data_IF_099563543101
#
_entry.id   IF_099563543101
#
_cell.length_a   1.000
_cell.length_b   1.000
_cell.length_c   1.000
_cell.angle_alpha   90.00
_cell.angle_beta   90.00
_cell.angle_gamma   90.00
#
_symmetry.space_group_name_H-M   'P 1'
#
loop_
_entity.id
_entity.type
_entity.pdbx_description
1 polymer ?
#
# COMPACT_ATOMS: atom_id res chain seq x y z
N UNK A 1 0.10 -16.33 11.55
CA UNK A 1 -1.52 -16.20 12.39
C UNK A 1 -1.35 -15.25 13.27
N UNK A 2 -2.63 -15.00 13.84
CA UNK A 2 -3.11 -13.69 15.05
C UNK A 2 -4.13 -14.26 16.26
N UNK A 3 -3.98 -13.94 17.12
CA UNK A 3 -4.37 -14.59 18.33
C UNK A 3 -5.51 -14.00 18.94
N UNK A 4 -6.98 -14.87 18.79
CA UNK A 4 -7.40 -14.19 19.37
C UNK A 4 -8.08 -14.18 20.75
N UNK A 5 -7.62 -12.67 21.34
CA UNK A 5 -7.62 -12.21 22.59
C UNK A 5 -8.98 -11.41 23.53
N UNK A 6 -9.94 -11.54 22.59
CA UNK A 6 -11.45 -10.78 22.74
C UNK A 6 -12.35 -11.34 21.54
N UNK A 7 -13.99 -10.33 21.89
CA UNK A 7 -15.14 -10.23 21.04
C UNK A 7 -14.74 -9.20 19.77
N UNK A 8 -13.65 -8.92 19.40
CA UNK A 8 -13.55 -7.76 18.69
C UNK A 8 -12.92 -8.32 17.38
N UNK A 9 -12.31 -9.59 17.57
CA UNK A 9 -11.70 -10.80 16.74
C UNK A 9 -12.84 -11.81 16.46
N UNK A 10 -14.34 -12.12 16.89
CA UNK A 10 -15.19 -12.86 16.98
C UNK A 10 -15.88 -12.94 16.06
N UNK A 11 -15.33 -14.14 15.13
CA UNK A 11 -15.66 -13.64 13.68
C UNK A 11 -16.89 -15.48 13.42
N UNK A 12 -17.05 -16.16 14.68
CA UNK A 12 -17.74 -17.32 14.88
C UNK A 12 -19.42 -17.26 15.06
N UNK A 13 -19.96 -15.70 15.22
CA UNK A 13 -20.87 -15.64 15.55
C UNK A 13 -22.05 -15.84 14.51
N UNK A 14 -21.68 -15.66 13.06
CA UNK A 14 -22.39 -16.22 11.52
C UNK A 14 -23.11 -18.00 11.90
N UNK A 15 -22.50 -18.83 12.29
CA UNK A 15 -22.73 -19.44 12.82
C UNK A 15 -24.12 -19.76 13.43
N UNK A 16 -24.28 -18.81 14.24
CA UNK A 16 -25.86 -19.21 14.98
C UNK A 16 -26.78 -18.85 14.13
N UNK A 17 -27.49 -20.21 13.20
CA UNK A 17 -28.19 -20.48 12.50
C UNK A 17 -29.38 -21.71 13.00
N UNK A 18 -30.43 -21.48 12.09
CA UNK A 18 -30.78 -23.12 11.92
C UNK A 18 -30.82 -24.20 10.60
N UNK A 19 -29.89 -24.87 10.84
CA UNK A 19 -29.60 -25.83 9.51
C UNK A 19 -30.52 -27.16 9.49
N UNK A 20 -30.95 -26.95 8.56
CA UNK A 20 -32.13 -28.77 8.01
C UNK A 20 -31.01 -29.80 7.77
N UNK A 21 -31.56 -31.12 8.48
CA UNK A 21 -30.62 -31.97 8.44
C UNK A 21 -31.23 -33.37 8.03
N UNK A 22 -30.54 -34.32 7.02
CA UNK A 22 -31.01 -35.23 6.56
C UNK A 22 -31.27 -36.41 7.92
N UNK A 23 -32.35 -37.45 7.52
CA UNK A 23 -32.63 -38.44 8.33
C UNK A 23 -31.35 -39.12 8.97
N UNK A 24 -31.16 -40.09 9.78
CA UNK A 24 -30.19 -40.95 10.38
C UNK A 24 -28.62 -40.65 10.21
N UNK A 25 -28.43 -39.05 10.19
CA UNK A 25 -27.32 -38.52 10.18
C UNK A 25 -26.51 -38.49 11.62
N UNK A 26 -25.34 -38.62 11.94
CA UNK A 26 -24.92 -38.81 12.96
C UNK A 26 -23.86 -37.73 13.50
N UNK A 27 -23.47 -37.06 12.37
CA UNK A 27 -22.88 -35.68 11.92
C UNK A 27 -22.84 -34.86 10.36
N UNK A 28 -22.29 -33.74 11.10
CA UNK A 28 -22.87 -32.84 9.60
C UNK A 28 -21.83 -31.77 9.69
N UNK A 29 -20.99 -31.27 8.57
CA UNK A 29 -20.72 -30.25 8.17
C UNK A 29 -21.55 -29.05 8.01
N UNK A 30 -21.50 -27.63 8.25
CA UNK A 30 -22.06 -26.93 8.33
C UNK A 30 -21.60 -25.68 7.83
N UNK A 31 -22.75 -25.38 6.56
CA UNK A 31 -21.95 -24.22 5.59
C UNK A 31 -23.31 -23.13 6.14
N UNK A 32 -22.34 -21.50 6.04
CA UNK A 32 -23.35 -20.05 6.16
C UNK A 32 -22.62 -19.42 4.83
N UNK A 33 -23.62 -18.74 4.26
CA UNK A 33 -22.92 -17.96 3.35
C UNK A 33 -23.67 -16.82 3.67
N UNK A 34 -23.34 -15.75 3.85
CA UNK A 34 -23.81 -14.02 4.05
C UNK A 34 -23.24 -13.04 2.76
N UNK A 35 -23.83 -12.71 1.79
CA UNK A 35 -23.55 -11.90 0.87
C UNK A 35 -23.57 -10.60 1.91
N UNK A 36 -23.35 -9.49 0.96
CA UNK A 36 -23.45 -7.80 1.34
C UNK A 36 -22.88 -6.76 0.73
N UNK A 37 -23.39 -5.42 0.21
CA UNK A 37 -22.66 -4.40 0.23
C UNK A 37 -22.23 -3.81 0.87
N UNK A 38 -21.27 -3.12 1.08
CA UNK A 38 -21.29 -2.27 2.08
C UNK A 38 -20.81 -0.67 1.28
N UNK A 39 -21.43 0.52 1.87
CA UNK A 39 -21.99 1.08 1.60
C UNK A 39 -21.13 2.10 2.34
N UNK A 40 -20.68 3.44 2.15
CA UNK A 40 -19.88 4.14 3.15
C UNK A 40 -20.28 5.57 2.40
N UNK A 41 -20.06 6.84 3.54
CA UNK A 41 -19.82 8.33 3.18
C UNK A 41 -19.05 8.68 3.69
N UNK A 42 -19.27 10.26 3.07
CA UNK A 42 -17.95 10.86 3.06
C UNK A 42 -16.14 10.48 2.70
N UNK A 43 -15.37 10.60 2.58
CA UNK A 43 -13.85 10.62 2.83
C UNK A 43 -13.15 10.71 3.96
N UNK A 44 -11.34 10.52 3.82
CA UNK A 44 -10.61 10.76 4.84
C UNK A 44 -10.53 12.17 5.10
N UNK A 45 -10.12 13.13 3.66
CA UNK A 45 -10.59 14.38 3.90
C UNK A 45 -11.52 15.25 4.28
N UNK A 46 -13.01 15.04 3.98
CA UNK A 46 -14.21 15.35 4.45
C UNK A 46 -14.07 14.88 5.79
N UNK A 47 -14.25 14.17 6.32
CA UNK A 47 -14.23 13.27 7.49
C UNK A 47 -13.70 14.12 8.62
N UNK A 48 -12.33 14.27 7.89
CA UNK A 48 -11.34 14.99 9.48
C UNK A 48 -12.10 16.74 9.14
N UNK A 49 -12.27 17.31 7.81
CA UNK A 49 -13.30 18.58 8.04
C UNK A 49 -14.49 18.84 9.02
N UNK A 50 -15.45 17.71 8.30
CA UNK A 50 -16.78 17.24 8.58
C UNK A 50 -17.43 17.13 9.85
N UNK A 51 -16.27 16.05 10.16
CA UNK A 51 -16.55 15.11 11.19
C UNK A 51 -17.56 14.10 10.78
N UNK A 52 -17.74 13.00 11.53
CA UNK A 52 -18.40 11.47 11.21
C UNK A 52 -19.39 11.84 11.63
N UNK A 53 -20.70 12.04 10.95
CA UNK A 53 -22.18 12.38 10.88
C UNK A 53 -22.79 11.14 11.65
N UNK A 54 -24.14 11.13 11.98
CA UNK A 54 -24.76 10.41 13.21
C UNK A 54 -24.76 8.53 12.02
N UNK A 55 -24.94 7.56 12.44
CA UNK A 55 -25.25 6.25 12.10
C UNK A 55 -26.74 6.06 11.34
N UNK A 56 -26.57 5.74 10.28
CA UNK A 56 -28.05 5.29 9.58
C UNK A 56 -29.34 4.62 10.16
N UNK A 57 -30.44 4.34 10.73
CA UNK A 57 -31.29 4.06 10.45
C UNK A 57 -30.92 2.40 11.12
N UNK A 58 -31.05 1.59 11.26
CA UNK A 58 -31.21 0.07 11.63
C UNK A 58 -31.99 -0.72 10.46
N UNK A 59 -31.62 -1.17 9.14
CA UNK A 59 -32.49 -1.99 8.46
C UNK A 59 -32.92 -0.81 7.11
N UNK A 60 -31.84 -0.36 6.98
CA UNK A 60 -31.89 1.52 5.77
C UNK A 60 -31.68 0.44 4.48
N UNK A 61 -32.93 0.90 3.75
CA UNK A 61 -32.63 0.01 2.26
C UNK A 61 -32.17 1.22 1.48
N UNK A 62 -31.45 1.00 0.11
CA UNK A 62 -30.70 1.09 -0.77
C UNK A 62 -30.87 2.51 -1.08
N UNK A 63 -32.17 2.90 -1.23
CA UNK A 63 -32.68 4.57 -1.34
C UNK A 63 -32.25 5.44 -0.18
N UNK A 64 -32.93 4.83 1.08
CA UNK A 64 -32.43 5.43 2.33
C UNK A 64 -30.76 5.68 2.39
N UNK A 65 -29.97 5.05 2.48
CA UNK A 65 -28.68 5.04 2.15
C UNK A 65 -28.12 5.85 1.44
N UNK A 66 -28.42 6.03 0.40
CA UNK A 66 -28.21 6.38 -1.07
C UNK A 66 -28.68 8.19 -0.82
N UNK A 67 -30.07 8.15 -0.03
CA UNK A 67 -30.23 9.58 0.51
C UNK A 67 -29.69 10.41 1.53
N UNK A 68 -28.56 9.65 2.65
CA UNK A 68 -28.12 9.71 3.27
C UNK A 68 -26.35 9.88 2.69
N UNK A 69 -26.61 9.81 1.65
CA UNK A 69 -24.91 10.54 1.38
C UNK A 69 -24.35 9.00 1.16
N UNK A 70 -24.63 7.85 1.13
CA UNK A 70 -23.65 6.26 1.27
C UNK A 70 -23.57 6.02 -0.11
N UNK A 71 -22.67 5.80 -0.39
CA UNK A 71 -22.27 5.13 -1.61
C UNK A 71 -22.05 3.49 -1.68
N UNK A 72 -22.35 2.75 -2.63
CA UNK A 72 -22.23 1.25 -2.64
C UNK A 72 -20.52 1.00 -3.14
N UNK A 73 -19.81 0.56 -2.20
CA UNK A 73 -17.80 0.63 -2.11
C UNK A 73 -17.56 -0.89 -2.78
N UNK A 74 -17.95 -1.70 -2.10
CA UNK A 74 -17.16 -3.41 -1.90
C UNK A 74 -18.37 -3.93 -1.84
N UNK A 75 -18.16 -5.02 -2.85
CA UNK A 75 -19.34 -6.28 -2.35
C UNK A 75 -18.51 -7.94 -1.72
N UNK A 76 -19.24 -8.35 -0.64
CA UNK A 76 -18.61 -9.05 0.06
C UNK A 76 -19.46 -10.17 0.02
N UNK A 77 -19.08 -11.36 -0.18
CA UNK A 77 -19.79 -12.87 0.32
C UNK A 77 -18.44 -13.93 0.95
N UNK A 78 -19.30 -13.59 2.18
CA UNK A 78 -18.79 -14.76 3.68
C UNK A 78 -19.05 -16.11 3.54
N UNK A 79 -18.37 -16.99 3.14
CA UNK A 79 -18.46 -18.42 3.30
C UNK A 79 -17.80 -19.15 4.30
N UNK A 80 -18.65 -19.45 5.39
CA UNK A 80 -18.11 -20.31 6.25
C UNK A 80 -18.12 -21.44 6.29
N UNK A 81 -17.48 -22.62 6.52
CA UNK A 81 -17.50 -24.60 6.55
C UNK A 81 -16.83 -24.94 7.86
N UNK A 82 -17.45 -25.36 8.50
CA UNK A 82 -17.30 -26.22 9.74
C UNK A 82 -16.84 -27.86 9.27
N UNK A 83 -16.23 -27.95 9.89
CA UNK A 83 -15.52 -29.82 10.40
C UNK A 83 -16.94 -30.13 10.98
N UNK A 84 -17.31 -31.80 10.65
CA UNK A 84 -17.86 -32.16 10.80
C UNK A 84 -18.93 -31.82 12.00
N UNK A 85 -19.81 -31.54 12.75
CA UNK A 85 -20.52 -31.59 14.11
C UNK A 85 -21.50 -32.66 14.72
N UNK A 86 -21.28 -33.13 15.39
CA UNK A 86 -21.68 -34.21 15.70
C UNK A 86 -23.24 -33.92 16.62
N UNK A 87 -24.47 -34.41 15.71
CA UNK A 87 -26.07 -34.06 16.22
C UNK A 87 -26.30 -34.84 17.67
N UNK A 88 -26.51 -34.14 18.97
CA UNK A 88 -26.66 -34.12 19.89
C UNK A 88 -28.34 -35.56 20.08
N UNK A 89 -28.21 -35.78 20.96
CA UNK A 89 -29.89 -36.17 21.20
C UNK A 89 -30.62 -35.59 21.35
N UNK A 90 -32.02 -35.75 20.96
CA UNK A 90 -33.45 -34.96 21.06
C UNK A 90 -33.56 -34.64 22.32
N UNK A 91 -33.31 -33.23 22.16
CA UNK A 91 -33.98 -32.64 23.88
C UNK A 91 -32.51 -32.23 24.83
N UNK A 92 -30.99 -32.74 24.01
CA UNK A 92 -29.88 -32.20 24.61
C UNK A 92 -29.34 -31.10 23.96
N UNK A 93 -28.86 -30.19 24.73
CA UNK A 93 -28.12 -29.20 24.05
C UNK A 93 -26.34 -29.82 24.71
N UNK A 94 -25.98 -29.72 23.30
CA UNK A 94 -24.16 -30.53 23.46
C UNK A 94 -22.98 -29.05 22.94
N UNK A 95 -22.25 -28.87 23.92
CA UNK A 95 -20.91 -27.72 23.47
C UNK A 95 -19.92 -28.43 22.60
N UNK A 96 -19.54 -28.38 21.61
CA UNK A 96 -18.57 -28.67 20.94
C UNK A 96 -17.56 -27.42 20.40
N UNK A 97 -16.26 -28.23 20.39
CA UNK A 97 -14.99 -27.32 19.74
C UNK A 97 -14.88 -27.38 17.82
N UNK A 98 -15.18 -26.76 17.34
CA UNK A 98 -15.58 -26.98 15.78
C UNK A 98 -14.13 -26.28 15.34
N UNK A 99 -13.87 -26.85 14.25
CA UNK A 99 -12.86 -25.85 13.35
C UNK A 99 -13.90 -25.10 11.98
N UNK A 100 -13.20 -24.11 11.72
CA UNK A 100 -14.17 -23.52 11.09
C UNK A 100 -13.16 -23.10 9.96
N UNK A 101 -13.42 -22.91 8.56
CA UNK A 101 -12.71 -22.64 7.39
C UNK A 101 -13.68 -21.22 6.91
N UNK A 102 -12.89 -19.99 6.53
CA UNK A 102 -13.53 -19.20 5.94
C UNK A 102 -13.06 -18.52 5.06
N UNK A 103 -13.87 -18.56 3.96
CA UNK A 103 -13.55 -17.80 2.59
C UNK A 103 -14.12 -16.63 2.08
N UNK A 104 -13.83 -15.73 2.33
CA UNK A 104 -14.56 -14.10 2.24
C UNK A 104 -13.89 -13.62 1.43
N UNK A 105 -14.66 -13.34 0.25
CA UNK A 105 -14.28 -13.09 -1.18
C UNK A 105 -14.97 -11.54 -1.45
N UNK A 106 -13.86 -11.14 -1.77
CA UNK A 106 -14.27 -9.55 -1.66
C UNK A 106 -14.33 -8.84 -3.53
N UNK A 107 -15.62 -8.28 -3.82
CA UNK A 107 -14.99 -7.31 -5.13
C UNK A 107 -15.39 -6.10 -4.91
N UNK A 108 -14.63 -4.80 -5.43
CA UNK A 108 -14.12 -3.69 -5.41
C UNK A 108 -15.13 -3.15 -6.63
N UNK A 109 -15.26 -3.76 -7.65
CA UNK A 109 -16.44 -3.15 -8.64
C UNK A 109 -17.33 -4.08 -9.34
N UNK A 110 -18.52 -4.04 -9.67
CA UNK A 110 -19.40 -4.53 -10.55
C UNK A 110 -18.53 -5.48 -11.50
N UNK A 111 -18.45 -6.75 -11.89
CA UNK A 111 -17.97 -7.74 -12.87
C UNK A 111 -16.08 -7.32 -12.80
N UNK A 112 -15.52 -7.11 -11.94
CA UNK A 112 -14.14 -6.90 -11.26
C UNK A 112 -13.75 -8.24 -10.23
N UNK A 113 -12.90 -9.03 -10.84
CA UNK A 113 -12.51 -10.14 -10.10
C UNK A 113 -12.18 -10.00 -8.92
N UNK A 114 -12.88 -10.80 -7.88
CA UNK A 114 -12.88 -10.63 -6.57
C UNK A 114 -12.00 -11.49 -5.86
N UNK A 115 -11.22 -10.51 -4.71
CA UNK A 115 -10.42 -11.34 -3.81
C UNK A 115 -10.62 -12.22 -2.97
N UNK A 116 -9.99 -13.31 -2.82
CA UNK A 116 -10.37 -14.19 -1.13
C UNK A 116 -9.62 -14.44 -0.35
N UNK A 117 -10.27 -13.64 0.70
CA UNK A 117 -9.69 -14.13 2.43
C UNK A 117 -9.64 -15.32 2.72
N UNK A 118 -9.09 -16.04 3.27
CA UNK A 118 -8.79 -17.08 3.31
C UNK A 118 -8.73 -16.80 5.45
N UNK A 119 -9.06 -17.78 6.20
CA UNK A 119 -8.95 -18.20 7.92
C UNK A 119 -9.41 -19.57 8.15
N UNK A 120 -8.43 -19.65 8.85
CA UNK A 120 -8.96 -21.03 10.22
C UNK A 120 -9.14 -20.62 11.20
N UNK A 121 -10.34 -20.93 11.21
CA UNK A 121 -10.76 -20.34 13.52
C UNK A 121 -11.02 -21.56 13.89
N UNK A 122 -10.72 -21.90 15.33
CA UNK A 122 -11.90 -22.67 15.96
C UNK A 122 -12.77 -22.03 16.57
N UNK A 123 -14.64 -22.36 16.80
CA UNK A 123 -15.41 -22.04 16.93
C UNK A 123 -15.79 -22.83 18.32
N UNK A 124 -16.28 -22.58 19.47
CA UNK A 124 -17.16 -22.96 20.25
C UNK A 124 -18.93 -23.20 19.80
N UNK A 125 -19.20 -24.09 20.24
CA UNK A 125 -20.44 -24.03 19.39
C UNK A 125 -21.24 -24.84 19.95
N UNK A 126 -22.70 -24.63 20.49
CA UNK A 126 -23.68 -24.98 21.30
C UNK A 126 -24.82 -25.42 20.66
N UNK A 127 -25.52 -26.85 20.33
CA UNK A 127 -26.09 -26.77 19.46
C UNK A 127 -27.06 -27.77 20.29
N UNK A 128 -28.20 -28.09 20.02
CA UNK A 128 -29.81 -28.67 19.78
C UNK A 128 -30.39 -28.89 18.97
N UNK A 129 -31.09 -30.37 19.12
CA UNK A 129 -31.47 -31.16 18.06
C UNK A 129 -33.18 -30.95 18.08
N UNK A 130 -33.84 -30.71 17.24
CA UNK A 130 -35.33 -30.94 16.68
C UNK A 130 -35.55 -31.99 16.15
N UNK A 131 -36.00 -32.92 16.50
CA UNK A 131 -36.46 -34.30 15.51
C UNK A 131 -37.99 -33.57 14.75
N UNK A 132 -38.97 -33.06 15.72
CA UNK A 132 -40.04 -33.04 14.48
C UNK A 132 -40.19 -32.18 12.95
N UNK A 133 -38.86 -30.97 13.43
CA UNK A 133 -38.70 -30.03 11.79
C UNK A 133 -37.25 -31.08 11.58
N UNK A 134 -36.82 -31.63 12.38
CA UNK A 134 -35.16 -32.28 11.35
C UNK A 134 -34.50 -31.13 11.14
N UNK A 135 -34.16 -30.10 12.30
CA UNK A 135 -33.58 -28.90 12.51
C UNK A 135 -32.60 -29.29 13.57
N UNK A 136 -30.92 -28.88 13.53
CA UNK A 136 -29.81 -28.23 13.93
C UNK A 136 -30.04 -27.16 14.14
N UNK A 137 -30.00 -26.46 15.91
CA UNK A 137 -30.44 -25.20 15.79
C UNK A 137 -28.81 -24.66 16.55
N UNK A 138 -27.95 -23.89 16.12
CA UNK A 138 -26.73 -23.16 17.06
C UNK A 138 -27.60 -22.43 18.19
N UNK A 139 -27.47 -22.70 19.15
CA UNK A 139 -27.69 -21.72 19.88
C UNK A 139 -27.03 -20.86 20.20
N UNK A 140 -25.76 -20.70 20.33
CA UNK A 140 -24.52 -20.05 20.73
C UNK A 140 -23.34 -20.65 19.68
N UNK A 141 -22.56 -19.19 18.95
CA UNK A 141 -21.33 -19.48 18.31
C UNK A 141 -20.37 -18.72 18.37
N UNK A 142 -18.85 -19.25 19.33
CA UNK A 142 -17.85 -18.06 20.06
C UNK A 142 -16.65 -18.62 19.75
N UNK A 143 -15.49 -17.78 19.15
CA UNK A 143 -13.98 -17.90 18.68
C UNK A 143 -13.73 -18.26 20.28
N UNK A 144 -13.28 -19.28 20.03
CA UNK A 144 -11.82 -20.18 21.72
C UNK A 144 -11.01 -19.10 21.59
N UNK A 145 -11.27 -17.98 22.81
CA UNK A 145 -10.25 -16.84 23.48
C UNK A 145 -8.82 -18.01 23.62
N UNK A 146 -7.70 -17.03 23.06
CA UNK A 146 -7.03 -17.97 23.74
C UNK A 146 -5.90 -18.82 22.37
N UNK A 147 -7.12 -19.17 21.19
CA UNK A 147 -6.61 -19.51 20.16
C UNK A 147 -6.46 -19.14 18.83
N UNK A 148 -5.44 -19.68 18.23
CA UNK A 148 -4.78 -18.70 16.84
C UNK A 148 -5.42 -18.91 15.36
N UNK A 149 -5.81 -17.98 14.73
CA UNK A 149 -6.21 -17.16 13.16
C UNK A 149 -4.95 -17.64 12.47
N UNK A 150 -5.27 -18.53 11.18
CA UNK A 150 -4.19 -18.67 10.39
C UNK A 150 -5.38 -18.36 9.41
N UNK A 151 -4.54 -16.95 8.72
CA UNK A 151 -4.72 -15.60 7.94
C UNK A 151 -4.01 -16.38 6.16
N UNK A 152 -4.86 -16.87 5.23
CA UNK A 152 -4.35 -16.85 3.85
C UNK A 152 -5.31 -16.02 3.53
N UNK A 153 -4.47 -15.79 2.00
CA UNK A 153 -5.29 -14.42 0.95
C UNK A 153 -4.76 -15.42 -0.27
N UNK A 154 -5.47 -15.39 -1.33
CA UNK A 154 -5.97 -16.21 -2.47
C UNK A 154 -6.24 -14.04 -3.53
N UNK A 155 -4.94 -14.22 -4.38
CA UNK A 155 -4.79 -13.10 -5.34
C UNK A 155 -4.70 -13.88 -6.22
N UNK A 156 -5.13 -12.89 -7.15
CA UNK A 156 -5.41 -13.74 -9.08
C UNK A 156 -4.33 -12.85 -9.22
N UNK A 157 -3.32 -14.13 -10.38
CA UNK A 157 -2.44 -13.35 -11.01
C UNK A 157 -2.63 -12.89 -12.39
N UNK A 158 -3.00 -11.37 -12.49
CA UNK A 158 -2.82 -10.73 -13.91
C UNK A 158 -1.37 -11.09 -14.74
N UNK A 159 -1.26 -10.31 -15.73
CA UNK A 159 -0.32 -10.05 -16.51
C UNK A 159 0.45 -8.81 -16.10
N UNK A 160 -0.25 -7.92 -15.50
CA UNK A 160 -0.30 -6.36 -14.83
C UNK A 160 0.80 -6.86 -13.53
N UNK A 161 0.63 -7.69 -12.85
CA UNK A 161 1.57 -8.00 -11.76
C UNK A 161 2.37 -9.29 -12.34
N UNK A 162 2.45 -9.81 -13.38
CA UNK A 162 4.19 -10.50 -13.68
C UNK A 162 4.86 -9.38 -14.58
N UNK A 163 4.16 -8.36 -15.54
CA UNK A 163 4.31 -7.17 -15.29
C UNK A 163 5.76 -6.54 -14.84
N UNK A 164 5.12 -6.00 -13.02
CA UNK A 164 5.64 -5.74 -12.23
C UNK A 164 6.71 -6.23 -11.71
N UNK A 165 6.80 -7.74 -12.31
CA UNK A 165 7.89 -9.01 -11.59
C UNK A 165 9.56 -8.82 -12.58
N UNK A 166 8.52 -8.54 -13.69
CA UNK A 166 10.13 -8.48 -14.81
C UNK A 166 10.46 -6.69 -14.96
N UNK A 167 9.84 -5.62 -14.60
CA UNK A 167 10.20 -4.73 -14.46
C UNK A 167 11.47 -4.44 -13.06
N UNK A 168 10.71 -4.82 -12.08
CA UNK A 168 11.68 -5.29 -11.04
C UNK A 168 13.59 -5.80 -11.16
N UNK A 169 13.40 -7.11 -11.88
CA UNK A 169 13.72 -7.75 -12.02
C UNK A 169 15.12 -6.76 -13.10
N UNK A 170 14.30 -6.45 -14.54
CA UNK A 170 15.22 -5.41 -15.17
C UNK A 170 16.03 -4.02 -14.57
N UNK A 171 15.19 -3.30 -13.35
CA UNK A 171 15.62 -2.63 -12.44
C UNK A 171 16.59 -3.09 -11.08
N UNK A 172 16.99 -3.97 -10.88
CA UNK A 172 17.94 -4.62 -10.48
C UNK A 172 18.88 -4.88 -10.94
N UNK A 173 18.89 -5.35 -12.58
CA UNK A 173 19.88 -5.75 -13.33
C UNK A 173 20.86 -4.41 -13.63
N UNK A 174 19.90 -3.13 -14.41
CA UNK A 174 20.29 -2.05 -14.23
C UNK A 174 21.23 -1.40 -13.50
N UNK A 175 20.96 -1.64 -12.02
CA UNK A 175 21.38 -0.91 -10.97
C UNK A 175 22.52 -1.93 -10.85
N UNK A 176 22.62 -3.20 -10.84
CA UNK A 176 23.93 -3.53 -10.64
C UNK A 176 25.50 -3.72 -11.74
N UNK A 177 24.84 -3.43 -13.15
CA UNK A 177 25.20 -3.02 -13.88
C UNK A 177 26.24 -1.60 -13.69
N UNK A 178 25.04 -0.67 -13.82
CA UNK A 178 25.50 0.89 -13.82
C UNK A 178 26.08 1.22 -12.67
N UNK A 179 25.86 0.52 -11.40
CA UNK A 179 26.77 1.29 -10.26
C UNK A 179 27.76 0.66 -10.23
N UNK A 180 28.38 -0.72 -10.47
CA UNK A 180 29.33 -1.13 -10.46
C UNK A 180 30.63 -0.59 -12.28
N UNK A 181 30.00 -0.26 -12.60
CA UNK A 181 30.68 0.54 -13.74
C UNK A 181 30.77 2.15 -13.16
N UNK A 182 29.58 2.21 -12.43
CA UNK A 182 30.11 3.97 -12.06
C UNK A 182 30.69 4.07 -10.49
N UNK A 183 31.26 2.96 -10.02
CA UNK A 183 32.45 3.22 -9.29
C UNK A 183 33.83 3.32 -10.03
N UNK A 184 33.87 3.27 -11.41
CA UNK A 184 35.27 3.64 -11.95
C UNK A 184 35.21 5.05 -12.73
N UNK A 185 36.21 5.47 -12.51
CA UNK A 185 36.46 6.82 -13.46
C UNK A 185 36.56 6.57 -14.76
N UNK A 186 35.97 7.28 -15.73
CA UNK A 186 36.08 7.66 -16.75
C UNK A 186 37.22 8.30 -17.25
N UNK A 187 38.14 7.56 -18.12
CA UNK A 187 39.01 8.37 -18.99
C UNK A 187 38.73 9.42 -19.51
N UNK A 188 39.21 10.39 -19.53
CA UNK A 188 38.98 11.39 -20.58
C UNK A 188 39.70 10.94 -21.53
N UNK A 189 39.10 10.95 -22.88
CA UNK A 189 40.24 10.67 -23.83
C UNK A 189 40.33 12.00 -24.89
N UNK A 190 41.53 12.45 -25.43
CA UNK A 190 42.08 13.47 -26.13
C UNK A 190 41.04 12.86 -27.52
N UNK A 191 40.79 14.20 -28.10
CA UNK A 191 39.83 14.48 -29.19
C UNK A 191 40.48 13.84 -30.38
N UNK A 192 41.71 13.30 -31.11
CA UNK A 192 42.62 12.84 -31.65
C UNK A 192 42.32 10.57 -31.41
N UNK A 193 41.91 10.66 -30.71
CA UNK A 193 41.05 9.24 -30.10
C UNK A 193 40.26 9.30 -30.60
N UNK A 194 39.19 9.42 -30.83
CA UNK A 194 38.05 9.18 -31.43
C UNK A 194 37.76 9.52 -32.78
N UNK A 195 38.49 8.76 -33.33
CA UNK A 195 38.50 8.86 -35.14
C UNK A 195 36.84 8.68 -36.13
N UNK A 196 36.73 7.77 -35.69
CA UNK A 196 35.27 7.18 -36.50
C UNK A 196 33.89 7.24 -35.49
N UNK A 197 32.62 7.58 -35.96
CA UNK A 197 31.56 7.75 -35.41
C UNK A 197 30.88 6.43 -34.92
N UNK A 198 31.29 5.33 -35.21
CA UNK A 198 30.98 3.89 -34.36
C UNK A 198 32.01 3.81 -32.95
N UNK A 199 33.05 4.48 -33.02
CA UNK A 199 34.07 4.33 -32.11
C UNK A 199 33.64 5.71 -30.86
N UNK A 200 33.06 6.74 -31.12
CA UNK A 200 32.00 7.58 -30.71
C UNK A 200 31.12 7.22 -29.61
N UNK A 201 30.13 6.52 -30.68
CA UNK A 201 29.06 5.76 -30.23
C UNK A 201 29.36 4.51 -28.76
N UNK A 202 30.54 4.32 -29.20
CA UNK A 202 31.02 3.18 -28.21
C UNK A 202 31.58 3.28 -27.08
N UNK A 203 32.38 4.66 -27.02
CA UNK A 203 32.90 5.35 -26.19
C UNK A 203 31.92 5.84 -25.65
N UNK A 204 30.70 6.52 -25.69
CA UNK A 204 29.44 6.78 -25.03
C UNK A 204 28.35 6.16 -24.56
N UNK A 205 28.64 4.56 -25.09
CA UNK A 205 27.98 3.70 -24.12
C UNK A 205 28.84 3.13 -22.72
N UNK A 206 30.38 2.56 -23.58
CA UNK A 206 31.49 2.18 -22.77
C UNK A 206 32.41 2.85 -22.81
N UNK A 207 32.50 4.03 -22.00
CA UNK A 207 33.95 4.72 -21.79
C UNK A 207 35.13 4.32 -21.58
N UNK A 208 36.09 4.20 -21.87
CA UNK A 208 37.49 3.55 -21.42
C UNK A 208 37.27 3.99 -19.57
N UNK A 209 37.56 2.98 -19.05
CA UNK A 209 37.65 3.19 -17.30
C UNK A 209 38.79 3.27 -16.64
N UNK A 210 39.23 3.91 -16.22
CA UNK A 210 40.40 3.87 -15.02
C UNK A 210 40.20 2.85 -13.95
N UNK A 211 41.43 2.18 -13.64
CA UNK A 211 41.05 0.90 -12.65
C UNK A 211 40.74 0.95 -11.22
N UNK A 212 41.17 2.38 -10.81
CA UNK A 212 40.84 3.41 -9.54
C UNK A 212 39.16 3.52 -9.17
N UNK A 213 38.73 2.70 -8.07
CA UNK A 213 37.87 2.66 -7.32
C UNK A 213 37.38 4.33 -6.64
N UNK A 214 36.30 4.75 -6.69
CA UNK A 214 35.95 6.18 -6.26
C UNK A 214 34.98 5.76 -5.22
N UNK A 215 34.79 6.20 -3.81
CA UNK A 215 33.69 6.49 -2.95
C UNK A 215 32.43 7.49 -2.98
N UNK A 216 32.68 7.54 -4.00
CA UNK A 216 31.78 9.26 -3.85
C UNK A 216 30.09 8.96 -3.95
N UNK A 217 30.14 7.91 -5.04
CA UNK A 217 28.68 7.76 -5.14
C UNK A 217 28.60 6.40 -4.60
N UNK A 218 27.35 6.64 -3.29
CA UNK A 218 26.79 5.26 -2.88
C UNK A 218 25.74 4.91 -3.44
N UNK A 219 25.21 3.69 -3.29
CA UNK A 219 24.24 2.79 -3.77
C UNK A 219 22.88 3.26 -3.59
N UNK A 220 22.66 4.18 -2.75
CA UNK A 220 21.20 4.96 -2.50
C UNK A 220 21.07 6.41 -2.87
N UNK A 221 22.32 6.75 -2.81
CA UNK A 221 22.85 7.91 -3.79
C UNK A 221 22.31 7.81 -5.81
N UNK A 222 22.87 6.92 -5.74
CA UNK A 222 22.69 6.16 -7.41
C UNK A 222 21.39 6.09 -7.67
N UNK A 223 20.63 5.06 -7.23
CA UNK A 223 19.54 5.24 -7.20
C UNK A 223 18.24 6.04 -7.43
N UNK A 224 18.51 7.54 -6.25
CA UNK A 224 17.18 8.07 -6.36
C UNK A 224 17.95 9.50 -7.29
N UNK A 225 19.00 9.44 -7.47
CA UNK A 225 19.41 10.31 -8.94
C UNK A 225 19.33 9.60 -10.29
N UNK A 226 18.85 8.58 -10.63
CA UNK A 226 19.07 7.59 -11.62
C UNK A 226 17.60 8.02 -11.95
N UNK A 227 16.89 8.66 -13.46
CA UNK A 227 15.73 8.84 -13.67
C UNK A 227 15.04 7.15 -14.24
N UNK A 228 16.07 6.71 -14.82
CA UNK A 228 15.70 5.12 -15.45
C UNK A 228 15.16 4.49 -14.35
N UNK A 229 15.96 4.00 -13.15
CA UNK A 229 15.97 3.99 -12.38
C UNK A 229 14.57 3.86 -11.16
N UNK A 230 14.29 4.77 -10.68
CA UNK A 230 12.99 5.69 -10.40
C UNK A 230 11.77 5.69 -11.66
N UNK A 231 11.80 6.25 -12.85
CA UNK A 231 10.86 5.35 -14.06
C UNK A 231 10.25 4.23 -13.87
N UNK A 232 11.59 3.52 -13.50
CA UNK A 232 11.24 1.68 -13.60
C UNK A 232 10.71 1.16 -12.55
N UNK A 233 11.00 1.58 -11.36
CA UNK A 233 10.85 1.43 -10.48
C UNK A 233 9.41 1.78 -10.23
N UNK A 234 8.85 2.89 -9.88
CA UNK A 234 7.44 3.85 -10.24
C UNK A 234 6.38 2.80 -10.58
N UNK A 235 7.15 2.15 -12.29
CA UNK A 235 6.16 1.78 -12.67
C UNK A 235 5.83 0.49 -11.99
N UNK A 236 6.67 -0.45 -11.98
CA UNK A 236 6.63 -1.19 -11.12
C UNK A 236 5.68 -1.21 -9.89
N UNK A 237 6.16 0.02 -9.29
CA UNK A 237 5.11 -0.25 -8.05
C UNK A 237 3.20 0.57 -8.55
N UNK A 238 3.57 0.85 -9.62
CA UNK A 238 2.52 1.15 -9.61
C UNK A 238 1.43 -0.12 -10.18
N UNK A 239 1.85 -0.98 -11.22
CA UNK A 239 1.40 -2.19 -11.47
C UNK A 239 1.06 -3.29 -10.45
N UNK A 240 1.62 -3.29 -9.09
CA UNK A 240 1.16 -4.02 -8.30
C UNK A 240 0.46 -3.51 -7.43
N UNK A 241 0.05 -2.30 -7.10
CA UNK A 241 -0.33 -1.56 -5.87
C UNK A 241 -1.55 -1.84 -5.42
N UNK A 242 -2.41 -2.96 -6.71
CA UNK A 242 -3.66 -3.56 -6.21
C UNK A 242 -3.59 -4.58 -4.80
N UNK A 243 -2.56 -5.19 -5.47
CA UNK A 243 -2.49 -6.66 -4.97
C UNK A 243 -1.76 -6.11 -3.73
N UNK A 244 -0.47 -5.36 -3.59
CA UNK A 244 0.20 -5.42 -2.44
C UNK A 244 -0.47 -4.08 -1.08
N UNK A 245 -1.58 -3.52 -1.94
CA UNK A 245 -2.43 -2.57 -0.67
C UNK A 245 -3.65 -3.77 -0.37
N UNK A 246 -4.15 -4.46 -1.13
CA UNK A 246 -5.21 -5.17 -0.52
C UNK A 246 -4.69 -6.53 1.02
N UNK A 247 -3.32 -7.19 -0.02
CA UNK A 247 -2.42 -7.84 1.35
C UNK A 247 -2.11 -7.22 1.95
N UNK A 248 -1.81 -5.75 2.21
CA UNK A 248 -0.95 -5.11 3.44
C UNK A 248 -2.31 -4.54 4.56
N UNK A 249 -3.37 -4.16 4.07
CA UNK A 249 -4.97 -3.49 4.56
C UNK A 249 -5.05 -5.08 5.64
N UNK A 250 -5.59 -6.26 4.45
CA UNK A 250 -6.07 -7.43 5.12
C UNK A 250 -5.13 -7.79 6.16
N UNK A 251 -3.89 -7.77 6.41
CA UNK A 251 -2.96 -8.06 7.13
C UNK A 251 -2.84 -6.60 8.64
N UNK A 252 -2.67 -6.04 8.05
CA UNK A 252 -2.92 -4.56 9.14
C UNK A 252 -4.44 -4.43 10.30
N UNK A 253 -5.49 -4.49 9.46
CA UNK A 253 -6.97 -5.20 10.02
C UNK A 253 -6.23 -5.54 11.22
N UNK A 254 -6.15 -7.52 10.89
CA UNK A 254 -5.80 -8.29 11.54
C UNK A 254 -4.59 -8.00 13.06
N UNK A 255 -3.74 -7.28 12.31
CA UNK A 255 -2.60 -7.10 13.34
C UNK A 255 -2.66 -6.08 14.23
N UNK A 256 -3.66 -5.06 13.96
CA UNK A 256 -3.96 -4.31 14.82
C UNK A 256 -4.68 -4.22 16.27
N UNK A 257 -5.66 -5.77 16.07
CA UNK A 257 -6.10 -6.30 17.33
C UNK A 257 -6.01 -7.49 17.91
N UNK A 258 -3.80 -7.47 17.44
CA UNK A 258 -3.39 -8.54 18.20
C UNK A 258 -2.42 -7.71 19.14
N UNK A 259 -2.33 -8.54 20.41
CA UNK A 259 -1.68 -8.19 21.24
C UNK A 259 -0.21 -8.11 20.81
N UNK A 260 0.72 -7.28 21.58
CA UNK A 260 2.51 -7.08 20.78
C UNK A 260 3.19 -7.98 21.18
N UNK A 261 3.41 -8.71 20.28
CA UNK A 261 4.41 -9.97 20.10
C UNK A 261 5.59 -9.82 19.32
N UNK A 262 6.74 -10.75 19.41
CA UNK A 262 7.45 -10.74 18.06
C UNK A 262 7.13 -10.56 16.60
N UNK A 263 5.93 -11.80 16.86
CA UNK A 263 5.36 -11.99 15.25
C UNK A 263 4.94 -10.88 15.11
N UNK A 264 4.24 -10.14 15.83
CA UNK A 264 3.28 -8.93 15.43
C UNK A 264 3.87 -7.86 15.11
N UNK A 265 5.34 -8.25 15.39
CA UNK A 265 6.29 -6.85 15.04
C UNK A 265 6.90 -7.15 13.80
N UNK A 266 6.90 -8.59 13.35
CA UNK A 266 7.61 -8.42 12.07
C UNK A 266 6.53 -8.46 10.62
N UNK A 267 5.17 -8.72 11.57
CA UNK A 267 4.00 -8.60 10.19
C UNK A 267 4.02 -6.97 10.14
N UNK A 268 4.61 -6.03 11.31
CA UNK A 268 4.06 -4.71 11.18
C UNK A 268 5.11 -3.98 10.18
N UNK A 269 6.45 -4.91 10.13
CA UNK A 269 7.78 -4.35 9.60
C UNK A 269 7.47 -4.68 8.20
N UNK A 270 6.46 -6.01 7.44
CA UNK A 270 6.30 -6.35 6.78
C UNK A 270 5.23 -5.26 5.52
N UNK A 271 4.61 -4.85 6.62
CA UNK A 271 3.60 -4.12 6.57
C UNK A 271 4.24 -2.40 5.75
N UNK A 272 4.97 -2.11 6.82
CA UNK A 272 5.71 -0.90 6.44
C UNK A 272 6.49 -1.05 5.38
N UNK A 273 7.67 -2.17 5.20
CA UNK A 273 7.98 -2.22 3.70
C UNK A 273 7.54 -2.41 2.38
N UNK A 274 5.73 -2.27 2.53
CA UNK A 274 5.41 -2.14 1.24
C UNK A 274 4.90 -1.32 1.27
N UNK A 275 4.32 -0.65 2.11
CA UNK A 275 4.14 1.10 2.24
C UNK A 275 5.04 2.28 1.72
N UNK A 276 6.19 1.94 2.05
CA UNK A 276 7.34 2.31 1.86
C UNK A 276 8.23 2.51 0.41
N UNK A 277 7.19 1.46 -0.55
CA UNK A 277 7.67 1.54 -1.70
C UNK A 277 7.42 2.96 -2.38
N UNK A 278 6.04 3.61 -1.83
CA UNK A 278 5.73 4.92 -2.21
C UNK A 278 6.82 6.02 -2.47
N UNK A 279 7.86 5.49 -1.60
CA UNK A 279 8.86 6.73 -1.82
C UNK A 279 9.32 7.24 -2.75
N UNK A 280 9.39 6.18 -3.52
CA UNK A 280 9.66 6.16 -5.45
C UNK A 280 8.56 7.31 -5.87
N UNK A 281 7.62 7.41 -5.71
CA UNK A 281 6.31 8.34 -6.16
C UNK A 281 7.00 9.45 -5.63
N UNK A 282 7.08 9.69 -4.43
CA UNK A 282 7.68 10.94 -4.01
C UNK A 282 8.92 11.51 -4.44
N UNK A 283 10.00 10.96 -5.02
CA UNK A 283 11.27 10.76 -5.79
C UNK A 283 10.79 11.08 -7.03
N UNK A 284 9.87 10.19 -7.66
CA UNK A 284 9.06 10.79 -9.40
C UNK A 284 8.63 11.86 -9.43
N UNK A 285 7.97 12.00 -8.34
CA UNK A 285 6.83 13.57 -8.44
C UNK A 285 8.44 14.57 -8.27
N UNK A 286 9.17 14.95 -7.74
CA UNK A 286 10.15 16.04 -7.36
C UNK A 286 11.01 15.71 -9.08
N UNK A 287 10.98 14.91 -9.62
CA UNK A 287 11.91 14.40 -10.94
C UNK A 287 10.86 15.12 -11.93
N UNK A 288 9.65 14.84 -12.08
CA UNK A 288 8.41 15.49 -13.06
C UNK A 288 8.45 16.84 -12.76
N UNK A 289 8.20 17.69 -11.76
CA UNK A 289 8.11 18.90 -11.41
C UNK A 289 9.19 19.73 -11.77
N UNK A 290 10.00 19.07 -11.83
CA UNK A 290 11.87 19.39 -12.41
C UNK A 290 11.86 19.66 -13.32
N UNK A 291 11.40 18.49 -14.11
CA UNK A 291 11.28 18.39 -16.04
C UNK A 291 10.76 19.48 -16.29
N UNK A 292 9.02 19.51 -15.66
CA UNK A 292 8.11 20.54 -16.31
C UNK A 292 8.71 21.97 -15.86
N UNK A 293 9.18 22.29 -15.21
CA UNK A 293 9.47 23.42 -14.19
C UNK A 293 11.30 23.82 -15.84
N UNK A 294 11.54 23.09 -16.03
CA UNK A 294 12.70 23.24 -17.23
C UNK A 294 11.91 23.02 -18.55
N UNK A 295 10.84 22.67 -18.46
CA UNK A 295 10.30 22.88 -20.05
C UNK A 295 9.65 23.96 -20.35
N UNK A 296 8.96 24.16 -19.44
CA UNK A 296 8.46 25.70 -19.45
C UNK A 296 8.73 26.56 -19.22
N UNK A 297 10.03 27.27 -18.42
CA UNK A 297 10.59 28.24 -18.13
C UNK A 297 11.27 28.41 -19.22
N UNK A 298 11.58 30.04 -19.19
CA UNK A 298 12.68 30.02 -20.63
C UNK A 298 13.96 30.69 -19.51
N UNK A 299 14.37 30.34 -18.13
CA UNK A 299 15.52 30.39 -17.53
C UNK A 299 15.70 28.77 -16.87
N UNK A 300 15.69 27.63 -17.81
CA UNK A 300 16.03 26.18 -17.60
C UNK A 300 17.36 26.12 -16.80
N UNK A 301 18.29 26.64 -17.40
CA UNK A 301 19.66 26.68 -15.99
C UNK A 301 20.41 27.90 -15.41
N UNK A 302 19.25 28.76 -15.14
CA UNK A 302 19.91 30.06 -14.52
C UNK A 302 19.35 29.48 -12.97
N UNK A 303 20.06 30.21 -12.10
CA UNK A 303 19.75 30.50 -10.83
C UNK A 303 18.42 30.89 -10.31
N UNK A 304 17.84 31.75 -11.11
CA UNK A 304 16.92 32.38 -11.42
C UNK A 304 15.26 31.60 -10.73
N UNK A 305 15.67 30.28 -11.29
CA UNK A 305 14.80 29.07 -11.44
C UNK A 305 14.27 28.51 -9.62
N UNK A 306 13.38 29.32 -9.16
CA UNK A 306 13.24 28.93 -7.79
C UNK A 306 12.58 27.93 -7.60
N UNK A 307 11.95 26.97 -8.73
CA UNK A 307 11.33 25.75 -8.34
C UNK A 307 12.27 24.89 -8.42
N UNK A 308 12.89 24.82 -9.40
CA UNK A 308 13.99 23.78 -9.90
C UNK A 308 15.03 24.06 -8.60
N UNK A 309 15.22 25.05 -7.64
CA UNK A 309 16.19 25.42 -7.03
C UNK A 309 15.37 24.25 -5.60
N UNK A 310 14.39 24.96 -5.76
CA UNK A 310 13.41 24.15 -4.38
C UNK A 310 13.15 22.63 -4.06
N UNK A 311 12.90 22.03 -5.54
CA UNK A 311 12.78 20.77 -5.37
C UNK A 311 14.39 20.26 -5.23
N UNK A 312 14.97 19.65 -4.78
CA UNK A 312 16.26 19.49 -3.99
C UNK A 312 16.01 18.86 -2.91
N UNK A 313 16.67 17.59 -2.35
CA UNK A 313 17.60 16.96 -0.87
C UNK A 313 18.84 17.35 -0.79
N UNK A 314 19.19 17.74 0.32
CA UNK A 314 20.53 18.01 0.63
C UNK A 314 20.72 16.63 0.63
N UNK A 315 20.54 15.84 1.24
CA UNK A 315 20.92 14.47 1.76
C UNK A 315 19.85 13.44 1.50
N UNK A 316 20.39 11.84 1.36
CA UNK A 316 19.63 10.62 1.41
C UNK A 316 18.58 10.87 2.72
N UNK A 317 18.80 11.41 3.86
CA UNK A 317 17.93 11.15 4.85
C UNK A 317 16.73 11.90 4.99
N UNK A 318 16.57 12.78 4.16
CA UNK A 318 15.49 13.87 4.25
C UNK A 318 14.75 12.74 3.39
N UNK A 319 14.99 12.02 2.25
CA UNK A 319 14.20 11.26 1.44
C UNK A 319 13.40 10.40 2.04
N UNK A 320 14.27 9.60 3.07
CA UNK A 320 13.66 8.33 4.03
C UNK A 320 12.57 8.92 5.06
N UNK A 321 13.12 10.40 5.42
CA UNK A 321 12.28 11.42 6.54
C UNK A 321 10.60 11.97 5.70
N UNK A 322 10.84 12.14 4.49
CA UNK A 322 9.85 12.30 3.93
C UNK A 322 8.66 10.72 3.14
N UNK A 323 9.56 9.63 3.20
CA UNK A 323 8.95 8.39 3.59
C UNK A 323 8.54 8.25 5.13
N UNK A 324 8.37 8.64 5.94
CA UNK A 324 8.00 8.31 7.18
C UNK A 324 6.44 8.36 7.21
N UNK A 325 6.13 9.19 6.59
CA UNK A 325 4.44 10.04 6.81
C UNK A 325 3.56 8.51 6.09
N UNK A 326 4.40 7.98 4.80
CA UNK A 326 3.77 7.15 4.24
C UNK A 326 3.24 5.26 5.00
N UNK A 327 4.32 5.81 6.59
CA UNK A 327 3.36 4.54 7.65
C UNK A 327 1.94 4.66 7.91
N UNK A 328 1.58 5.53 8.13
CA UNK A 328 0.56 5.97 8.47
C UNK A 328 -1.01 5.79 7.55
N UNK A 329 -0.17 5.32 6.21
CA UNK A 329 -0.87 5.01 4.85
C UNK A 329 -2.38 4.53 5.34
N UNK A 330 -2.31 3.08 5.95
CA UNK A 330 -3.33 2.12 5.82
C UNK A 330 -4.22 2.94 6.95
N UNK A 331 -3.94 3.22 8.42
CA UNK A 331 -4.67 4.71 9.04
C UNK A 331 -5.47 5.41 8.44
N UNK A 332 -4.97 5.90 7.42
CA UNK A 332 -5.70 7.43 6.47
C UNK A 332 -6.84 6.49 5.75
N UNK A 333 -6.22 5.46 5.40
CA UNK A 333 -7.45 4.61 4.11
C UNK A 333 -8.37 4.22 5.35
N UNK A 334 -7.91 3.87 6.56
CA UNK A 334 -9.28 2.84 7.02
C UNK A 334 -10.16 4.30 8.15
N UNK A 335 -9.92 5.25 8.17
CA UNK A 335 -10.20 6.65 8.84
C UNK A 335 -11.16 7.12 7.40
N UNK A 336 -10.81 6.84 6.52
CA UNK A 336 -11.74 7.51 5.32
C UNK A 336 -12.68 6.48 4.96
N UNK A 337 -12.58 5.21 5.40
CA UNK A 337 -13.19 3.98 5.78
C UNK A 337 -14.23 3.28 6.89
N UNK A 338 -14.07 4.83 7.44
CA UNK A 338 -14.73 4.65 8.87
C UNK A 338 -16.37 4.70 9.12
N UNK A 339 -17.27 5.51 8.51
CA UNK A 339 -18.34 5.58 8.44
C UNK A 339 -18.93 4.53 6.90
N UNK A 340 -19.45 3.31 7.53
CA UNK A 340 -19.31 2.30 6.54
C UNK A 340 -20.55 1.40 7.37
N UNK A 341 -21.38 0.68 6.48
CA UNK A 341 -22.73 0.12 6.82
C UNK A 341 -22.84 -1.06 6.06
N UNK A 342 -22.73 -1.71 6.40
CA UNK A 342 -23.16 -3.37 5.38
C UNK A 342 -25.10 -3.36 5.16
N UNK A 343 -24.84 -3.78 3.91
CA UNK A 343 -26.26 -4.14 3.66
C UNK A 343 -25.99 -5.25 3.20
N UNK A 344 -27.83 -6.22 3.98
CA UNK A 344 -27.32 -7.59 3.88
C UNK A 344 -28.42 -8.27 3.33
N UNK A 345 -29.00 -9.47 2.62
CA UNK A 345 -30.20 -10.05 2.16
C UNK A 345 -30.86 -10.18 3.12
N UNK A 346 -31.12 -10.05 4.15
CA UNK A 346 -31.93 -9.73 5.00
C UNK A 346 -33.08 -8.73 5.54
N UNK A 347 -32.04 -7.54 4.40
CA UNK A 347 -33.03 -6.47 4.93
C UNK A 347 -33.22 -5.99 3.42
N UNK A 348 -32.69 -6.02 2.10
CA UNK A 348 -33.73 -6.02 0.42
C UNK A 348 -32.56 -6.75 -0.11
N UNK A 349 -33.78 -7.33 -1.09
CA UNK A 349 -32.47 -8.09 -1.82
C UNK A 349 -31.58 -6.93 -2.80
N UNK A 350 -30.05 -7.78 -2.59
CA UNK A 350 -29.08 -7.08 -3.28
C UNK A 350 -28.90 -6.74 -5.22
N UNK A 351 -30.00 -7.48 -5.84
CA UNK A 351 -29.81 -7.88 -7.12
C UNK A 351 -30.00 -6.11 -7.47
N UNK A 352 -29.19 -6.03 -9.04
CA UNK A 352 -29.33 -4.51 -9.20
C UNK A 352 -28.60 -3.47 -9.03
N UNK A 353 -27.78 -3.42 -7.56
CA UNK A 353 -26.88 -2.42 -7.30
C UNK A 353 -25.65 -3.15 -7.27
N UNK A 354 -25.17 -1.75 -8.75
CA UNK A 354 -23.73 -1.82 -9.46
C UNK A 354 -22.83 -0.91 -8.44
N UNK A 355 -21.73 -1.56 -8.25
CA UNK A 355 -20.62 -1.05 -7.78
C UNK A 355 -19.48 -0.46 -8.77
N UNK A 356 -19.21 1.22 -8.60
CA UNK A 356 -18.36 1.65 -9.43
C UNK A 356 -16.88 1.55 -8.88
N UNK A 357 -16.06 1.58 -9.93
CA UNK A 357 -14.64 1.32 -9.54
C UNK A 357 -13.72 2.36 -8.69
N UNK A 358 -14.31 3.50 -9.06
CA UNK A 358 -14.11 4.70 -8.51
C UNK A 358 -14.58 5.14 -7.14
N UNK A 359 -15.09 5.07 -6.83
CA UNK A 359 -15.75 4.83 -5.48
C UNK A 359 -15.65 4.07 -4.48
N UNK A 360 -14.67 2.90 -5.07
CA UNK A 360 -14.28 1.57 -4.42
C UNK A 360 -13.99 1.94 -2.96
N UNK A 361 -13.62 1.23 -2.22
CA UNK A 361 -13.00 1.12 -0.82
C UNK A 361 -11.79 1.17 -1.37
N UNK A 362 -11.23 0.85 -2.56
CA UNK A 362 -9.55 1.10 -2.71
C UNK A 362 -9.54 2.03 -3.22
N UNK A 363 -10.29 2.73 -4.32
CA UNK A 363 -9.88 4.13 -5.11
C UNK A 363 -10.30 5.08 -4.39
N UNK A 364 -11.43 5.05 -3.98
CA UNK A 364 -11.87 6.55 -2.88
C UNK A 364 -10.71 7.11 -2.22
N UNK A 365 -10.02 6.44 -1.70
CA UNK A 365 -9.00 7.24 -0.74
C UNK A 365 -7.65 7.96 -1.47
N UNK A 366 -7.26 7.56 -2.60
CA UNK A 366 -6.49 7.75 -2.88
C UNK A 366 -5.93 8.99 -3.38
N UNK A 367 -6.91 9.72 -3.95
CA UNK A 367 -7.00 11.62 -4.24
C UNK A 367 -5.75 11.70 -3.29
N UNK A 368 -7.08 11.79 -2.07
CA UNK A 368 -6.68 12.68 -0.56
C UNK A 368 -5.06 12.08 0.01
N UNK A 369 -5.16 10.74 -0.55
CA UNK A 369 -3.45 10.09 0.04
C UNK A 369 -2.75 10.54 -0.69
N UNK A 370 -2.85 11.13 -2.14
CA UNK A 370 -2.03 11.48 -2.86
C UNK A 370 -1.77 13.18 -2.73
N UNK A 371 -2.54 13.15 -1.97
CA UNK A 371 -2.78 15.00 -1.76
C UNK A 371 -1.49 15.37 -0.18
N UNK A 372 -1.51 14.56 0.50
CA UNK A 372 -1.24 14.79 2.22
C UNK A 372 0.41 13.76 1.59
N UNK A 373 0.59 13.07 0.72
CA UNK A 373 2.12 12.47 0.10
C UNK A 373 2.47 14.18 -0.20
N UNK A 374 2.15 14.98 -1.17
CA UNK A 374 2.44 15.89 -1.83
C UNK A 374 2.59 17.04 -0.28
N UNK A 375 1.74 17.20 0.19
CA UNK A 375 1.99 18.52 1.25
C UNK A 375 2.97 17.82 2.63
N UNK A 376 3.28 16.28 2.44
CA UNK A 376 4.40 16.19 3.30
C UNK A 376 5.74 16.10 2.73
N UNK A 377 5.71 16.14 1.22
CA UNK A 377 7.05 16.34 0.72
C UNK A 377 7.51 17.42 0.44
N UNK A 378 6.58 18.49 0.65
CA UNK A 378 6.40 19.93 0.49
C UNK A 378 7.61 20.18 1.75
N UNK A 379 6.36 20.09 3.06
CA UNK A 379 7.31 19.95 4.91
C UNK A 379 8.18 19.96 4.43
N UNK A 380 9.05 18.18 4.15
CA UNK A 380 10.24 18.09 4.22
C UNK A 380 11.15 18.95 3.98
N UNK A 381 10.69 19.33 2.24
CA UNK A 381 11.67 20.41 1.40
C UNK A 381 12.07 21.07 1.90
N UNK A 382 10.89 21.68 2.77
CA UNK A 382 11.03 23.31 3.17
C UNK A 382 12.13 23.50 4.71
N UNK A 383 11.56 22.03 5.03
CA UNK A 383 12.06 22.21 6.67
C UNK A 383 13.92 21.52 5.98
N UNK A 384 14.29 20.85 4.90
CA UNK A 384 15.63 20.82 4.33
C UNK A 384 16.03 22.35 4.37
N UNK A 385 15.21 22.52 3.69
CA UNK A 385 15.96 24.55 3.21
C UNK A 385 16.27 25.10 4.28
N UNK A 386 15.37 25.21 4.90
CA UNK A 386 15.93 26.01 6.24
C UNK A 386 16.35 25.37 7.24
N UNK A 387 16.93 24.61 7.56
CA UNK A 387 17.99 23.54 8.27
C UNK A 387 19.14 23.86 7.63
N UNK A 388 19.54 23.71 6.46
CA UNK A 388 20.38 23.67 5.88
C UNK A 388 20.94 24.50 5.35
N UNK A 389 20.08 25.99 4.88
CA UNK A 389 19.80 27.03 4.58
C UNK A 389 21.68 27.37 4.38
N UNK A 390 22.63 27.49 5.31
CA UNK A 390 23.74 28.27 4.83
C UNK A 390 24.65 26.88 4.12
N UNK A 391 24.32 25.70 4.10
CA UNK A 391 25.12 24.92 3.15
C UNK A 391 24.39 25.21 1.70
N UNK A 392 22.93 25.13 1.52
CA UNK A 392 22.39 25.34 0.32
C UNK A 392 23.08 27.13 -0.24
N UNK A 393 23.14 28.00 0.26
CA UNK A 393 23.46 29.17 -0.17
C UNK A 393 25.07 29.21 -0.60
N UNK A 394 26.06 28.24 0.05
CA UNK A 394 27.57 27.58 -0.61
C UNK A 394 27.37 26.80 -1.80
N UNK A 395 26.47 25.87 -1.84
CA UNK A 395 26.44 25.08 -2.82
C UNK A 395 25.67 25.92 -4.20
N UNK A 396 24.48 26.95 -3.65
CA UNK A 396 23.94 27.96 -4.93
C UNK A 396 24.91 28.62 -5.72
N UNK A 397 26.20 28.85 -5.19
CA UNK A 397 27.15 29.76 -5.07
C UNK A 397 28.51 29.00 -6.01
N UNK A 398 28.08 27.81 -5.64
CA UNK A 398 29.40 26.59 -6.24
C UNK A 398 28.81 26.77 -7.89
N UNK A 399 29.72 26.97 -8.88
CA UNK A 399 29.34 26.10 -10.31
C UNK A 399 29.12 24.84 -10.40
N UNK A 400 30.07 24.40 -9.97
CA UNK A 400 29.15 22.85 -10.09
C UNK A 400 27.87 22.28 -9.13
N UNK A 401 27.66 23.27 -7.98
CA UNK A 401 26.85 22.96 -7.59
C UNK A 401 25.27 23.56 -7.98
N UNK A 402 25.81 24.42 -9.04
CA UNK A 402 24.37 24.72 -9.49
C UNK A 402 24.28 24.22 -10.49
N UNK A 403 25.02 23.25 -11.34
CA UNK A 403 24.42 22.65 -12.48
C UNK A 403 24.16 21.81 -12.01
N UNK A 404 24.16 20.84 -10.99
CA UNK A 404 23.75 19.82 -10.38
C UNK A 404 22.37 20.53 -9.92
N UNK A 405 21.96 21.22 -9.28
CA UNK A 405 20.93 22.22 -9.14
C UNK A 405 19.97 21.90 -10.05
N UNK A 406 20.18 22.89 -11.39
CA UNK A 406 19.55 23.43 -12.10
C UNK A 406 19.73 22.78 -13.59
N UNK A 407 20.67 22.11 -13.98
CA UNK A 407 20.98 21.16 -15.18
C UNK A 407 20.68 20.18 -15.04
N UNK A 408 20.33 19.09 -14.02
CA UNK A 408 19.56 18.07 -13.96
C UNK A 408 18.55 17.93 -13.39
N UNK A 409 17.96 16.62 -13.41
CA UNK A 409 17.09 15.58 -12.70
C UNK A 409 17.40 15.45 -11.94
N UNK A 410 18.46 15.48 -11.41
CA UNK A 410 19.25 14.78 -9.87
C UNK A 410 18.32 15.33 -8.66
N UNK A 411 17.76 14.95 -7.55
CA UNK A 411 17.06 15.16 -6.51
C UNK A 411 17.59 15.44 -5.23
N UNK A 412 19.24 14.51 -5.21
CA UNK A 412 20.15 14.54 -4.22
C UNK A 412 21.33 15.20 -4.29
N UNK A 413 21.65 16.20 -3.85
CA UNK A 413 22.46 17.45 -4.04
C UNK A 413 24.10 17.13 -3.55
N UNK A 414 23.86 16.57 -2.35
CA UNK A 414 25.29 16.24 -1.73
C UNK A 414 26.19 15.45 -2.50
N UNK A 415 26.89 15.84 -3.05
CA UNK A 415 28.08 14.85 -3.39
C UNK A 415 29.29 14.44 -2.59
N UNK A 416 29.16 15.10 -1.26
CA UNK A 416 30.41 15.31 -0.24
C UNK A 416 31.37 16.34 -0.61
N UNK A 417 30.31 17.77 -0.92
CA UNK A 417 31.40 18.93 -0.80
C UNK A 417 31.95 19.56 0.48
N UNK A 418 33.50 19.86 0.36
CA UNK A 418 34.39 20.02 1.15
C UNK A 418 34.43 21.32 0.69
N UNK A 419 33.66 22.43 1.17
CA UNK A 419 33.88 24.36 1.03
C UNK A 419 34.98 24.88 1.70
N UNK A 420 36.47 24.94 0.95
CA UNK A 420 36.88 26.06 1.42
C UNK A 420 36.37 27.55 1.01
N UNK A 421 37.09 28.43 2.18
CA UNK A 421 36.84 29.78 1.80
C UNK A 421 37.96 30.25 2.08
N UNK A 422 38.33 30.86 0.13
CA UNK A 422 39.22 31.68 0.16
C UNK A 422 39.25 33.02 0.65
N UNK A 423 39.82 33.34 1.05
CA UNK A 423 39.87 34.84 1.81
C UNK A 423 40.11 36.16 0.66
N UNK A 424 40.27 35.86 -0.73
CA UNK A 424 41.06 36.46 -1.54
C UNK A 424 39.62 36.49 -2.82
N UNK A 425 39.05 35.46 -2.67
CA UNK A 425 37.49 34.94 -3.48
C UNK A 425 36.55 35.77 -3.21
N UNK A 426 36.00 36.91 -3.24
CA UNK A 426 34.61 37.70 -2.82
C UNK A 426 33.94 37.24 -3.85
N UNK A 427 32.99 36.01 -3.78
CA UNK A 427 31.98 35.92 -4.50
C UNK A 427 30.27 35.68 -3.77
#
# INVERSE_FOLDING_TARGET
>A
TFLINGGTNDICGLLKQSYLVKANTTSVSLGVIEDGIQYIRGQAISNFFLGIGPPPPFGSDHDTLTSLGYIPSRMDADVRLTTPVAIPLQGTSTRANVSMYRYYSRALCTGCDPIVELGLDVCSVTTSFNASSRKLVIESSQAVVGHHRVLGMMLERSGVTTGSLVVRGLCVLFVLASFTTSQKTVRWMDSVALTSWYKKLLHMIAPSLHRYQHRLLNLPYFCFNSDIFVVGYVTAVLLDEKACTLYSRALFRWNRDTPSSWTSWYVYLRILSMNFRWVWLNCFLVKIIKLMANFVSATRYTSRNFVVGYFNFSSVTYVYVAGLALVYRHNFLDFGNSDMVALTPDMQHLDGISIDFFDSTLMRGYPGLVLVMFLNLMGVLSIDLAVNFKWWRKVSNNSLGRQHIYNSTSIITDMGYVFVDWPDFKG
#
